data_IF_153438764492
#
_entry.id   IF_153438764492
#
_cell.length_a   1.000
_cell.length_b   1.000
_cell.length_c   1.000
_cell.angle_alpha   90.00
_cell.angle_beta   90.00
_cell.angle_gamma   90.00
#
_symmetry.space_group_name_H-M   'P 1'
#
loop_
_entity.id
_entity.type
_entity.pdbx_description
1 polymer ?
#
# COMPACT_ATOMS: atom_id res chain seq x y z
N UNK A 1 -14.28 -16.40 -0.25
CA UNK A 1 -14.01 -17.21 -1.23
C UNK A 1 -12.61 -17.35 -1.23
N UNK A 2 -12.42 -18.96 -1.64
CA UNK A 2 -11.01 -18.94 -1.61
C UNK A 2 -10.19 -19.13 -2.99
N UNK A 3 -9.80 -17.58 -2.75
CA UNK A 3 -8.69 -17.23 -3.60
C UNK A 3 -7.29 -17.00 -3.44
N UNK A 4 -6.56 -17.86 -3.56
CA UNK A 4 -5.16 -17.80 -2.63
C UNK A 4 -4.26 -16.70 -3.51
N UNK A 5 -4.36 -16.82 -5.25
CA UNK A 5 -3.70 -15.63 -5.45
C UNK A 5 -4.42 -14.43 -5.32
N UNK A 6 -5.20 -14.12 -4.68
CA UNK A 6 -6.04 -12.85 -4.06
C UNK A 6 -5.75 -12.80 -2.72
N UNK A 7 -5.36 -13.12 -2.04
CA UNK A 7 -4.70 -13.61 -0.88
C UNK A 7 -3.05 -13.11 -0.74
N UNK A 8 -2.53 -13.88 -1.63
CA UNK A 8 -0.75 -13.65 -1.20
C UNK A 8 -0.91 -12.38 -2.49
N UNK A 9 -1.49 -12.02 -3.32
CA UNK A 9 -1.71 -10.58 -4.44
C UNK A 9 -2.04 -9.62 -3.39
N UNK A 10 -2.94 -9.43 -2.14
CA UNK A 10 -2.87 -8.59 -1.71
C UNK A 10 -1.92 -8.27 -1.20
N UNK A 11 -1.63 -9.68 -0.13
CA UNK A 11 -0.24 -9.69 0.70
C UNK A 11 0.87 -8.84 -0.30
N UNK A 12 1.59 -8.88 -1.05
CA UNK A 12 2.42 -8.31 -2.05
C UNK A 12 1.93 -6.67 -2.28
N UNK A 13 0.56 -6.05 -2.84
CA UNK A 13 0.10 -5.05 -2.80
C UNK A 13 0.25 -4.00 -1.50
N UNK A 14 0.13 -4.50 -0.48
CA UNK A 14 -0.54 -4.18 1.03
C UNK A 14 1.08 -3.55 1.10
N UNK A 15 2.29 -3.97 0.66
CA UNK A 15 3.68 -4.20 1.57
C UNK A 15 4.26 -3.08 0.62
N UNK A 16 3.76 -3.55 -0.90
CA UNK A 16 4.79 -2.67 -1.50
C UNK A 16 3.86 -1.09 -1.44
N UNK A 17 2.17 -0.81 -1.51
CA UNK A 17 1.92 0.52 -1.01
C UNK A 17 2.19 0.98 -0.20
N UNK A 18 2.58 0.16 1.25
CA UNK A 18 3.14 0.79 2.72
C UNK A 18 4.81 1.49 2.40
N UNK A 19 5.07 0.48 1.42
CA UNK A 19 6.44 1.15 1.73
C UNK A 19 7.11 2.64 0.40
N UNK A 20 5.82 2.55 -0.52
CA UNK A 20 5.13 3.75 -1.43
C UNK A 20 4.81 4.99 -0.13
N UNK A 21 4.24 4.63 0.61
CA UNK A 21 3.54 5.57 0.97
C UNK A 21 4.47 6.21 2.32
N UNK A 22 5.39 5.01 2.74
CA UNK A 22 6.82 5.80 3.63
C UNK A 22 7.31 6.86 3.25
N UNK A 23 7.58 6.21 1.63
CA UNK A 23 8.67 7.09 1.23
C UNK A 23 8.15 8.62 0.78
N UNK A 24 6.70 8.82 0.26
CA UNK A 24 6.20 9.78 -0.03
C UNK A 24 5.87 10.80 1.04
N UNK A 25 6.41 10.13 2.26
CA UNK A 25 5.87 10.89 3.65
C UNK A 25 7.26 11.82 4.04
N UNK A 26 8.51 10.92 3.59
CA UNK A 26 9.46 11.22 3.65
C UNK A 26 10.36 12.74 3.14
N UNK A 27 10.23 13.46 4.52
CA UNK A 27 10.88 15.26 3.94
C UNK A 27 12.45 15.16 3.21
N UNK A 28 12.97 15.66 2.59
CA UNK A 28 14.20 15.65 2.10
C UNK A 28 14.31 14.46 1.26
N UNK A 29 13.82 13.73 0.66
CA UNK A 29 13.77 12.75 -0.33
C UNK A 29 13.43 13.07 -1.69
N UNK A 30 14.01 12.77 -2.83
CA UNK A 30 13.70 13.07 -3.71
C UNK A 30 12.37 12.11 -4.39
N UNK A 31 10.81 12.50 -4.57
CA UNK A 31 9.82 12.05 -4.99
C UNK A 31 9.49 12.53 -6.47
N UNK A 32 10.08 11.07 -7.30
CA UNK A 32 9.57 10.92 -8.60
C UNK A 32 8.21 10.85 -9.34
N UNK A 33 7.24 10.93 -8.31
CA UNK A 33 5.43 11.29 -8.40
C UNK A 33 5.07 12.53 -8.07
N UNK A 34 5.18 13.86 -8.00
CA UNK A 34 4.41 15.10 -7.80
C UNK A 34 3.03 15.60 -8.44
N UNK A 35 2.76 16.08 -7.69
CA UNK A 35 1.59 16.79 -8.07
C UNK A 35 1.46 18.05 -8.50
N UNK A 36 1.07 18.83 -9.60
CA UNK A 36 1.07 20.46 -9.66
C UNK A 36 2.53 20.68 -9.35
N UNK A 37 2.88 21.99 -8.76
CA UNK A 37 3.58 23.02 -8.94
C UNK A 37 4.70 22.56 -7.36
N UNK A 38 4.07 21.02 -6.58
CA UNK A 38 4.53 20.44 -5.50
C UNK A 38 5.84 20.79 -5.46
N UNK A 39 7.04 21.02 -4.58
CA UNK A 39 8.49 20.84 -4.74
C UNK A 39 8.42 19.20 -4.42
N UNK A 40 9.45 18.39 -5.05
CA UNK A 40 9.88 17.16 -5.08
C UNK A 40 10.62 16.73 -3.85
N UNK A 41 11.36 17.59 -2.96
CA UNK A 41 11.76 16.64 -1.74
C UNK A 41 10.71 17.18 -0.55
N UNK A 42 9.79 17.70 -0.83
CA UNK A 42 8.64 18.04 -0.09
C UNK A 42 7.59 16.38 0.10
N UNK A 43 7.09 16.22 1.45
CA UNK A 43 6.59 15.25 1.62
C UNK A 43 5.08 15.19 0.53
N UNK A 44 4.82 14.49 0.46
CA UNK A 44 3.04 14.60 -0.66
C UNK A 44 2.19 13.63 -0.02
N UNK A 45 1.43 14.84 0.41
CA UNK A 45 -0.01 14.22 1.09
C UNK A 45 -1.06 13.41 0.02
N UNK A 46 -1.32 13.46 -0.78
CA UNK A 46 -2.06 12.90 -1.83
C UNK A 46 -1.62 11.72 -2.17
N UNK A 47 -0.31 11.76 -1.94
CA UNK A 47 0.44 10.25 -2.21
C UNK A 47 0.09 9.18 -0.98
N UNK A 48 0.98 10.06 -0.28
CA UNK A 48 1.34 8.83 0.61
C UNK A 48 -0.22 8.35 1.42
N UNK A 49 -0.81 9.24 1.36
CA UNK A 49 -2.66 9.45 2.08
C UNK A 49 -3.04 8.24 1.02
N UNK A 50 -3.15 8.20 -0.31
CA UNK A 50 -3.66 7.24 -1.08
C UNK A 50 -2.81 6.04 -0.88
N UNK A 51 -1.69 5.63 -0.88
CA UNK A 51 -0.99 4.48 -0.68
C UNK A 51 -0.87 3.58 0.50
N UNK A 52 -1.37 4.70 1.86
CA UNK A 52 -1.88 4.25 2.69
C UNK A 52 -2.86 3.80 3.17
N UNK A 53 -4.04 4.37 2.33
CA UNK A 53 -5.58 4.00 1.89
C UNK A 53 -5.58 2.40 1.40
N UNK A 54 -5.00 2.12 0.23
CA UNK A 54 -4.58 1.13 -0.72
C UNK A 54 -4.03 0.29 0.00
N UNK A 55 -3.19 0.74 1.32
CA UNK A 55 -2.48 -0.95 1.82
C UNK A 55 -3.32 -0.91 2.81
N UNK A 56 -4.16 -0.82 3.63
CA UNK A 56 -5.45 -0.88 4.37
C UNK A 56 -6.26 -1.96 4.15
N UNK A 57 -7.20 -1.26 2.61
CA UNK A 57 -7.82 -2.26 1.74
C UNK A 57 -7.41 -3.74 1.50
N UNK A 58 -6.15 -3.28 1.05
CA UNK A 58 -5.09 -4.77 0.66
C UNK A 58 -4.87 -5.75 1.87
N UNK A 59 -4.70 -4.66 3.09
CA UNK A 59 -4.95 -5.85 4.39
C UNK A 59 -6.74 -6.34 4.53
N UNK A 60 -7.62 -5.67 4.73
CA UNK A 60 -8.85 -5.87 4.62
C UNK A 60 -8.91 -7.47 3.42
N UNK A 61 -8.72 -7.21 2.51
CA UNK A 61 -8.72 -7.95 1.32
C UNK A 61 -8.20 -9.28 1.66
N UNK A 62 -6.55 -9.33 1.86
CA UNK A 62 -6.50 -10.48 2.63
C UNK A 62 -7.11 -11.00 4.09
N UNK A 63 -7.77 -10.59 4.96
CA UNK A 63 -8.14 -10.96 5.90
C UNK A 63 -9.48 -11.72 5.31
N UNK A 64 -10.24 -11.26 4.17
CA UNK A 64 -11.23 -11.54 4.11
C UNK A 64 -11.06 -13.12 2.81
N UNK A 65 -9.85 -13.30 2.01
CA UNK A 65 -9.83 -14.39 1.36
C UNK A 65 -8.64 -15.13 1.87
N UNK A 66 -8.09 -14.80 3.36
CA UNK A 66 -7.17 -16.02 3.82
C UNK A 66 -7.74 -17.45 3.75
N UNK A 67 -6.96 -18.24 3.32
CA UNK A 67 -7.37 -19.87 3.20
C UNK A 67 -7.57 -20.21 4.75
N UNK A 68 -8.34 -21.03 5.35
CA UNK A 68 -8.42 -21.20 6.28
C UNK A 68 -7.76 -22.45 6.39
N UNK A 69 -6.72 -22.36 7.27
CA UNK A 69 -6.10 -23.82 7.68
C UNK A 69 -7.18 -25.45 8.27
N UNK A 70 -7.09 -25.92 7.25
CA UNK A 70 -7.82 -27.25 8.07
C UNK A 70 -6.81 -27.81 8.90
N UNK A 71 -6.93 -27.47 10.36
CA UNK A 71 -6.63 -27.81 11.10
C UNK A 71 -7.99 -29.15 11.69
N UNK A 72 -7.51 -30.35 11.53
CA UNK A 72 -8.20 -31.07 12.02
C UNK A 72 -7.48 -31.81 12.87
#
# INVERSE_FOLDING_TARGET
MKNPALFYGAIVVAVISLALGVYYALPGVYHVLTTGAHPPMDPQPGHYLLFFGIAVLCVIAALVTRPQSKAQ
#
